data_IF_947226985369
#
_entry.id   IF_947226985369
#
_cell.length_a   1.000
_cell.length_b   1.000
_cell.length_c   1.000
_cell.angle_alpha   90.00
_cell.angle_beta   90.00
_cell.angle_gamma   90.00
#
_symmetry.space_group_name_H-M   'P 1'
#
loop_
_entity.id
_entity.type
_entity.pdbx_description
1 polymer ?
#
# COMPACT_ATOMS: atom_id res chain seq x y z
N UNK A 1 -21.25 -3.00 20.37
CA UNK A 1 -20.89 -3.32 18.75
C UNK A 1 -19.89 -3.64 18.71
N UNK A 2 -19.69 -4.88 18.94
CA UNK A 2 -17.79 -5.56 18.33
C UNK A 2 -17.48 -5.68 17.43
N UNK A 3 -16.40 -4.86 17.34
CA UNK A 3 -15.28 -4.63 16.78
C UNK A 3 -14.81 -5.41 15.74
N UNK A 4 -14.21 -5.10 14.51
CA UNK A 4 -13.29 -6.10 13.47
C UNK A 4 -12.39 -6.45 14.24
N UNK A 5 -11.66 -7.43 13.92
CA UNK A 5 -10.36 -8.13 14.38
C UNK A 5 -9.09 -7.55 13.42
N UNK A 6 -8.13 -7.48 13.81
CA UNK A 6 -6.68 -7.62 13.36
C UNK A 6 -6.98 -6.12 12.45
N UNK A 7 -7.56 -5.06 12.75
CA UNK A 7 -7.41 -4.45 11.71
C UNK A 7 -6.87 -2.91 12.52
N UNK A 8 -6.13 -3.65 13.76
CA UNK A 8 -5.44 -2.22 14.45
C UNK A 8 -6.64 -1.05 15.02
N UNK A 9 -5.94 0.17 15.58
CA UNK A 9 -6.39 1.45 15.84
C UNK A 9 -6.98 1.83 14.15
N UNK A 10 -8.52 2.52 14.51
CA UNK A 10 -8.99 3.37 13.64
C UNK A 10 -9.81 4.37 14.44
N UNK A 11 -10.63 5.29 13.01
CA UNK A 11 -11.73 6.69 13.49
C UNK A 11 -12.69 6.35 13.13
N UNK A 12 -12.89 5.59 11.45
CA UNK A 12 -13.56 5.30 10.46
C UNK A 12 -12.97 4.66 9.35
N UNK A 13 -13.93 3.19 8.83
CA UNK A 13 -13.89 2.81 7.34
C UNK A 13 -14.84 3.22 6.67
N UNK A 14 -14.74 3.57 5.31
CA UNK A 14 -15.30 3.94 3.82
C UNK A 14 -14.87 2.99 3.13
N UNK A 15 -15.99 2.95 2.01
CA UNK A 15 -15.27 2.77 0.50
C UNK A 15 -15.30 4.12 -0.12
N UNK A 16 -13.85 4.05 -0.79
CA UNK A 16 -13.81 5.28 -1.34
C UNK A 16 -13.20 4.93 -3.00
N UNK A 17 -13.39 6.73 -3.82
CA UNK A 17 -13.06 6.54 -5.10
C UNK A 17 -12.70 8.37 -5.42
N UNK A 18 -11.41 8.11 -6.00
CA UNK A 18 -11.40 9.50 -7.20
C UNK A 18 -12.97 9.94 -7.42
N UNK A 19 -12.86 10.84 -7.37
CA UNK A 19 -14.13 11.44 -8.09
C UNK A 19 -13.53 12.09 -10.08
N UNK A 20 -12.33 12.27 -9.69
CA UNK A 20 -11.48 12.88 -11.27
C UNK A 20 -11.21 11.21 -11.83
N UNK A 21 -11.79 11.24 -13.17
CA UNK A 21 -12.11 9.88 -14.47
C UNK A 21 -10.28 9.86 -14.78
N UNK A 22 -9.95 10.49 -14.79
CA UNK A 22 -8.08 11.12 -15.11
C UNK A 22 -7.28 9.92 -13.94
N UNK A 23 -7.64 10.58 -12.90
CA UNK A 23 -7.19 9.80 -11.96
C UNK A 23 -7.66 7.94 -11.76
N UNK A 24 -8.94 7.77 -12.18
CA UNK A 24 -9.56 6.32 -12.05
C UNK A 24 -8.61 5.25 -12.85
N UNK A 25 -8.64 6.13 -14.59
CA UNK A 25 -8.37 5.27 -15.48
C UNK A 25 -6.62 4.44 -15.80
N UNK A 26 -5.93 5.32 -14.80
CA UNK A 26 -4.55 5.01 -14.14
C UNK A 26 -4.21 4.24 -12.91
N UNK A 27 -5.17 4.17 -12.77
CA UNK A 27 -5.26 3.89 -10.91
C UNK A 27 -5.72 2.05 -10.71
N UNK A 28 -4.82 1.72 -9.56
CA UNK A 28 -5.15 0.50 -9.52
C UNK A 28 -6.28 -0.45 -8.87
N UNK A 29 -7.08 0.43 -8.05
CA UNK A 29 -8.54 0.27 -8.00
C UNK A 29 -9.12 1.52 -7.97
N UNK A 30 -9.69 2.24 -6.64
CA UNK A 30 -10.09 3.32 -6.55
C UNK A 30 -9.58 5.22 -7.12
N UNK A 31 -8.25 5.13 -6.89
CA UNK A 31 -7.61 6.06 -7.32
C UNK A 31 -7.65 7.05 -5.94
N UNK A 32 -7.75 6.69 -4.88
CA UNK A 32 -8.27 7.05 -3.53
C UNK A 32 -6.58 8.05 -3.54
N UNK A 33 -5.46 6.88 -3.16
CA UNK A 33 -4.01 7.97 -2.80
C UNK A 33 -3.53 8.56 -3.73
N UNK A 34 -4.10 8.45 -4.88
CA UNK A 34 -3.42 9.49 -6.29
C UNK A 34 -4.42 10.86 -5.91
N UNK A 35 -5.63 10.37 -6.11
CA UNK A 35 -6.54 11.80 -5.15
C UNK A 35 -5.89 12.53 -4.24
N UNK A 36 -5.73 11.77 -3.18
CA UNK A 36 -5.18 12.30 -1.76
C UNK A 36 -3.86 13.38 -2.12
N UNK A 37 -2.67 12.53 -2.53
CA UNK A 37 -1.76 13.22 -2.79
C UNK A 37 -2.20 14.33 -3.51
N UNK A 38 -2.71 14.57 -4.85
CA UNK A 38 -2.76 15.68 -5.89
C UNK A 38 -3.57 16.79 -5.07
N UNK A 39 -4.47 16.32 -4.33
CA UNK A 39 -5.45 17.54 -3.78
C UNK A 39 -4.42 18.39 -2.63
N UNK A 40 -3.41 17.01 -1.74
CA UNK A 40 -2.63 17.61 -0.87
C UNK A 40 -1.78 18.41 -1.17
N UNK A 41 -1.33 18.26 -2.58
CA UNK A 41 -0.01 19.15 -3.32
C UNK A 41 -0.72 20.37 -3.38
N UNK A 42 -1.65 20.34 -4.35
CA UNK A 42 -2.74 21.32 -4.68
C UNK A 42 -2.83 22.04 -3.25
N UNK A 43 -3.38 22.08 -2.66
CA UNK A 43 -3.74 23.00 -1.17
C UNK A 43 -2.70 23.33 -0.56
N UNK A 44 -1.44 22.55 -0.77
CA UNK A 44 -0.29 23.17 -0.23
C UNK A 44 0.21 22.40 1.49
N UNK A 45 -0.70 21.25 1.77
CA UNK A 45 -1.06 20.39 2.53
C UNK A 45 0.34 19.90 2.76
N UNK A 46 1.14 19.03 1.62
CA UNK A 46 2.49 18.38 1.33
C UNK A 46 3.19 19.37 0.09
N UNK A 47 5.12 19.48 -0.02
CA UNK A 47 5.40 20.18 -0.86
C UNK A 47 5.90 18.71 -1.95
N UNK A 48 5.75 18.00 -1.14
CA UNK A 48 6.05 16.79 -2.39
C UNK A 48 5.64 15.21 -1.59
N UNK A 49 6.01 13.88 -2.58
CA UNK A 49 5.64 12.78 -1.82
C UNK A 49 6.55 11.66 -2.25
N UNK A 50 7.08 10.96 -1.20
CA UNK A 50 7.69 9.76 -1.61
C UNK A 50 6.87 8.27 -2.28
N UNK A 51 6.61 8.02 -3.21
CA UNK A 51 6.18 6.85 -4.13
C UNK A 51 7.21 6.20 -4.94
N UNK A 52 6.34 5.04 -5.04
CA UNK A 52 6.74 3.76 -6.00
C UNK A 52 6.12 4.35 -7.10
N UNK A 53 6.85 3.86 -7.91
CA UNK A 53 6.48 3.50 -9.85
C UNK A 53 6.92 2.20 -10.50
N UNK A 54 6.28 2.31 -11.24
CA UNK A 54 6.78 1.01 -12.49
C UNK A 54 7.86 1.96 -13.29
N UNK A 55 9.22 1.63 -13.02
CA UNK A 55 10.08 2.38 -13.37
C UNK A 55 10.55 2.32 -15.63
N UNK A 56 10.15 0.92 -15.70
CA UNK A 56 10.75 0.38 -17.03
C UNK A 56 8.90 -0.48 -17.74
N UNK A 57 9.46 -1.26 -18.81
CA UNK A 57 7.66 -2.14 -19.01
C UNK A 57 8.29 -3.53 -19.02
N UNK A 58 9.36 -3.98 -17.90
CA UNK A 58 9.81 -5.14 -17.38
C UNK A 58 9.38 -4.61 -15.33
N UNK A 59 8.40 -3.98 -15.61
CA UNK A 59 7.67 -3.80 -14.13
C UNK A 59 8.84 -3.37 -13.39
N UNK A 60 10.29 -3.08 -13.51
CA UNK A 60 10.99 -3.24 -12.56
C UNK A 60 10.67 -2.30 -11.18
N UNK A 61 10.57 -2.04 -10.17
CA UNK A 61 10.38 -1.69 -9.09
C UNK A 61 11.08 -0.09 -8.91
N UNK A 62 10.46 1.45 -9.40
CA UNK A 62 11.35 2.42 -9.43
C UNK A 62 10.95 3.33 -7.60
N UNK A 63 11.42 3.85 -7.47
CA UNK A 63 11.44 5.32 -6.09
C UNK A 63 11.05 6.54 -6.88
N UNK A 64 10.26 7.40 -6.10
CA UNK A 64 10.39 8.74 -7.00
C UNK A 64 10.01 9.44 -5.97
N UNK A 65 10.89 10.56 -5.90
CA UNK A 65 9.82 12.00 -4.85
C UNK A 65 9.73 12.92 -6.16
N UNK A 66 7.77 12.59 -6.20
CA UNK A 66 6.95 13.46 -6.56
C UNK A 66 6.52 14.95 -5.97
N UNK A 67 6.73 15.72 -7.01
CA UNK A 67 6.65 17.44 -6.46
C UNK A 67 5.62 18.11 -7.49
N UNK A 68 5.14 17.69 -8.21
CA UNK A 68 4.22 17.30 -9.41
C UNK A 68 3.04 16.80 -9.36
N UNK A 69 1.44 17.25 -9.65
CA UNK A 69 0.66 16.55 -10.46
C UNK A 69 1.02 15.47 -11.19
N UNK A 70 1.30 15.57 -12.35
CA UNK A 70 1.50 14.81 -13.13
C UNK A 70 2.56 13.60 -12.44
N UNK A 71 3.69 13.61 -11.84
CA UNK A 71 4.47 12.68 -11.49
C UNK A 71 3.42 11.86 -10.45
N UNK A 72 2.92 12.05 -9.52
CA UNK A 72 2.12 11.45 -8.55
C UNK A 72 0.94 10.87 -9.24
N UNK A 73 0.41 11.49 -10.85
CA UNK A 73 -0.26 10.38 -11.87
C UNK A 73 0.48 9.24 -12.16
N UNK A 74 1.63 9.62 -12.92
CA UNK A 74 2.85 8.67 -13.17
C UNK A 74 2.92 7.84 -12.76
N UNK A 75 2.76 7.37 -11.22
CA UNK A 75 3.61 6.99 -10.47
C UNK A 75 1.90 5.82 -9.64
N UNK A 76 0.86 6.12 -10.60
CA UNK A 76 0.08 5.29 -9.97
C UNK A 76 -0.20 3.74 -10.76
N UNK A 77 -0.45 3.24 -10.06
CA UNK A 77 -0.56 1.45 -10.03
C UNK A 77 0.19 0.48 -9.47
N UNK A 78 -0.16 -0.81 -9.08
CA UNK A 78 0.77 -1.23 -8.51
C UNK A 78 1.35 -2.26 -9.04
N UNK A 79 3.31 -2.20 -8.17
CA UNK A 79 3.91 -3.18 -8.91
C UNK A 79 4.28 -3.87 -7.82
N UNK A 80 3.92 -5.40 -7.82
CA UNK A 80 3.95 -6.45 -6.86
C UNK A 80 5.52 -6.88 -7.06
N UNK A 81 6.39 -5.76 -6.41
CA UNK A 81 7.75 -5.93 -6.18
C UNK A 81 8.55 -5.49 -5.02
N UNK A 82 9.66 -5.77 -4.59
CA UNK A 82 10.04 -4.81 -3.30
C UNK A 82 10.70 -3.93 -4.08
N UNK A 83 10.36 -3.10 -3.71
CA UNK A 83 10.85 -1.11 -3.37
C UNK A 83 11.36 -0.80 -2.58
N UNK A 84 12.38 -0.28 -2.51
CA UNK A 84 12.89 0.35 -1.25
C UNK A 84 12.24 1.94 -0.74
N UNK A 85 11.49 2.30 -1.17
CA UNK A 85 11.14 3.95 -1.11
C UNK A 85 11.49 4.48 0.30
N UNK A 86 11.45 3.54 1.07
CA UNK A 86 11.52 4.58 2.56
C UNK A 86 13.61 5.38 2.40
N UNK A 87 14.31 4.76 2.04
CA UNK A 87 15.46 5.52 1.49
C UNK A 87 15.59 7.18 0.82
N UNK A 88 14.27 7.11 0.44
CA UNK A 88 13.91 8.69 -0.50
C UNK A 88 13.38 9.94 0.24
N UNK A 89 13.08 9.42 1.37
CA UNK A 89 12.50 10.10 2.78
C UNK A 89 13.51 11.09 2.49
N UNK A 90 14.95 10.82 2.86
CA UNK A 90 16.39 11.87 3.67
C UNK A 90 16.53 12.54 1.77
N UNK A 91 16.93 12.14 1.21
CA UNK A 91 16.80 12.44 -0.55
C UNK A 91 15.64 13.60 -0.42
N UNK A 92 14.69 13.69 -0.23
CA UNK A 92 13.13 14.22 -0.33
C UNK A 92 13.57 15.44 0.65
N UNK A 93 13.81 15.20 2.13
CA UNK A 93 14.29 16.20 3.22
C UNK A 93 15.41 16.95 2.84
N UNK A 94 16.02 16.93 2.10
CA UNK A 94 17.63 17.28 2.70
C UNK A 94 17.99 17.63 0.72
N UNK A 95 18.71 17.12 -0.05
CA UNK A 95 18.59 17.50 -1.23
C UNK A 95 17.73 17.91 -2.06
N UNK A 96 16.39 17.65 -1.39
CA UNK A 96 14.75 18.81 -2.46
C UNK A 96 14.40 19.51 -1.05
N UNK A 97 15.24 19.63 -0.21
CA UNK A 97 14.60 20.24 0.73
C UNK A 97 13.22 20.68 1.12
N UNK A 98 12.17 19.73 0.71
CA UNK A 98 10.78 19.81 1.37
C UNK A 98 10.46 19.61 2.46
N UNK A 99 9.37 20.11 3.33
CA UNK A 99 9.47 20.49 4.51
C UNK A 99 7.92 19.65 5.04
N UNK A 100 6.90 19.42 4.17
CA UNK A 100 6.15 18.81 4.59
C UNK A 100 5.80 17.60 3.15
N UNK A 101 6.30 16.53 3.69
CA UNK A 101 6.23 15.00 2.51
C UNK A 101 5.16 14.29 2.64
N UNK A 102 4.69 13.51 2.01
CA UNK A 102 4.02 12.79 2.08
C UNK A 102 4.39 11.45 1.93
N UNK A 103 4.30 10.14 2.49
CA UNK A 103 4.97 9.27 2.25
C UNK A 103 4.09 8.18 2.04
N UNK A 104 4.00 7.08 0.94
CA UNK A 104 2.85 5.96 0.43
C UNK A 104 3.96 4.87 0.55
N UNK A 105 3.51 3.81 1.43
CA UNK A 105 4.06 2.69 1.25
C UNK A 105 3.13 1.32 1.92
N UNK A 106 4.33 0.48 1.85
CA UNK A 106 3.32 -0.80 2.67
C UNK A 106 3.24 -0.92 4.07
N UNK A 107 2.65 -2.09 4.64
CA UNK A 107 3.09 -1.93 6.36
C UNK A 107 4.75 -2.45 6.68
N UNK A 108 5.43 -2.79 6.22
CA UNK A 108 6.51 -2.85 7.16
C UNK A 108 7.11 -1.78 6.75
N UNK A 109 6.90 -0.72 5.59
CA UNK A 109 7.45 0.55 5.08
C UNK A 109 6.85 1.55 5.52
N UNK A 110 5.74 1.39 6.20
CA UNK A 110 5.02 2.28 7.28
C UNK A 110 5.73 2.23 8.88
N UNK A 111 5.67 1.19 9.04
CA UNK A 111 6.40 1.38 10.09
C UNK A 111 7.90 1.47 10.60
N UNK A 112 8.56 1.43 9.27
CA UNK A 112 10.16 1.85 9.33
C UNK A 112 10.04 3.33 9.83
N UNK A 113 9.13 3.77 8.92
CA UNK A 113 8.48 5.49 8.93
C UNK A 113 8.47 5.91 9.90
N UNK A 114 7.36 5.08 10.72
CA UNK A 114 7.22 5.51 12.29
C UNK A 114 8.33 5.01 13.49
N UNK A 115 9.02 4.57 12.89
CA UNK A 115 9.94 3.89 13.92
C UNK A 115 11.03 5.12 14.06
N UNK A 116 11.48 6.04 12.76
CA UNK A 116 12.52 6.96 12.47
C UNK A 116 12.04 7.66 12.86
N UNK A 117 10.51 8.33 13.17
CA UNK A 117 9.88 9.17 13.91
C UNK A 117 10.16 9.30 15.39
N UNK A 118 10.08 8.41 15.31
CA UNK A 118 10.58 8.11 17.11
C UNK A 118 11.91 7.51 17.59
N UNK A 119 12.17 7.16 16.70
CA UNK A 119 13.79 6.69 16.91
C UNK A 119 14.89 7.48 16.23
N UNK A 120 15.19 8.65 15.84
CA UNK A 120 15.71 9.47 14.61
C UNK A 120 17.66 8.87 14.21
N UNK A 121 17.80 8.02 14.67
CA UNK A 121 19.66 7.58 14.67
C UNK A 121 19.58 7.36 12.89
N UNK A 122 20.47 8.31 12.87
CA UNK A 122 20.84 8.61 11.81
C UNK A 122 20.06 9.54 10.57
N UNK A 123 18.96 9.41 11.10
CA UNK A 123 17.71 10.13 10.40
C UNK A 123 17.27 11.47 10.84
N UNK A 124 18.10 12.49 11.45
CA UNK A 124 18.11 13.73 11.92
C UNK A 124 16.89 14.77 10.91
N UNK A 125 16.16 15.13 11.33
CA UNK A 125 15.24 16.17 11.26
C UNK A 125 14.38 15.30 9.10
N UNK A 126 14.91 13.76 9.51
CA UNK A 126 13.84 13.64 8.41
C UNK A 126 12.29 13.17 8.60
N UNK A 127 11.92 12.07 10.03
CA UNK A 127 11.05 11.85 9.89
C UNK A 127 9.84 13.04 10.85
N UNK A 128 10.66 14.27 10.98
CA UNK A 128 9.62 15.33 11.40
C UNK A 128 9.11 16.02 10.48
N UNK A 129 9.54 15.74 9.16
CA UNK A 129 9.31 16.27 7.66
C UNK A 129 8.28 15.33 7.01
N UNK A 130 7.85 14.21 7.58
CA UNK A 130 6.96 13.52 7.33
C UNK A 130 5.44 13.46 7.65
N UNK A 131 4.92 14.22 6.93
CA UNK A 131 3.36 15.27 7.02
C UNK A 131 2.21 14.14 7.09
N UNK A 132 2.20 13.14 6.46
CA UNK A 132 1.44 12.08 5.45
C UNK A 132 1.87 10.92 5.35
N UNK A 133 0.99 9.80 6.25
CA UNK A 133 1.89 8.39 5.70
C UNK A 133 0.64 7.86 5.53
N UNK A 134 0.59 7.26 4.38
CA UNK A 134 -0.71 6.73 3.52
C UNK A 134 0.21 5.09 3.67
N UNK A 135 -0.46 4.40 3.95
CA UNK A 135 -0.88 2.92 4.14
C UNK A 135 -1.57 1.82 3.11
N UNK A 136 -0.90 1.42 1.93
CA UNK A 136 -1.39 0.02 1.27
C UNK A 136 -1.33 -1.33 1.72
N UNK A 137 -2.48 -2.11 1.68
CA UNK A 137 -2.68 -3.42 2.30
C UNK A 137 -1.64 -3.90 1.27
N UNK A 138 -1.34 -4.76 2.33
CA UNK A 138 -0.21 -5.85 1.48
C UNK A 138 -0.65 -7.24 2.28
N UNK A 139 -0.39 -8.17 1.57
CA UNK A 139 -0.45 -9.77 2.28
C UNK A 139 0.89 -10.24 2.22
N UNK A 140 1.45 -10.24 0.89
CA UNK A 140 2.97 -10.49 0.29
C UNK A 140 3.18 -9.73 -0.38
N UNK A 141 5.14 -9.38 -1.04
CA UNK A 141 6.04 -8.98 -1.81
C UNK A 141 6.50 -10.30 -2.33
N UNK A 142 6.98 -9.92 -3.74
CA UNK A 142 7.98 -10.66 -4.23
C UNK A 142 9.40 -9.88 -4.81
N UNK A 143 10.50 -10.59 -4.89
CA UNK A 143 11.59 -10.26 -5.66
C UNK A 143 11.05 -9.48 -6.86
N UNK A 144 12.22 -9.22 -7.77
CA UNK A 144 11.65 -8.88 -8.97
C UNK A 144 11.63 -9.73 -9.82
N UNK A 145 13.14 -11.00 -9.58
CA UNK A 145 13.00 -12.20 -10.71
C UNK A 145 11.68 -13.00 -10.17
N UNK A 146 11.28 -13.37 -9.12
CA UNK A 146 9.84 -13.45 -8.89
C UNK A 146 8.98 -13.17 -9.47
N UNK A 147 8.38 -12.01 -9.44
CA UNK A 147 7.54 -11.62 -10.39
C UNK A 147 7.54 -12.06 -11.57
N UNK A 148 8.89 -12.03 -12.46
CA UNK A 148 8.85 -12.56 -13.83
C UNK A 148 8.74 -13.81 -13.73
N UNK A 149 9.12 -14.85 -12.71
CA UNK A 149 9.07 -16.08 -12.82
C UNK A 149 7.34 -16.53 -12.88
N UNK A 150 6.44 -15.53 -11.95
CA UNK A 150 5.22 -16.12 -11.90
C UNK A 150 4.93 -15.63 -13.19
N UNK A 151 4.74 -14.30 -13.96
CA UNK A 151 4.61 -13.76 -14.96
C UNK A 151 5.29 -14.53 -16.45
N UNK A 152 5.54 -14.67 -16.48
CA UNK A 152 6.25 -15.20 -17.64
C UNK A 152 6.32 -16.98 -17.60
N UNK A 153 7.01 -17.54 -16.28
CA UNK A 153 6.48 -19.13 -16.04
C UNK A 153 5.37 -19.39 -15.88
N UNK A 154 4.11 -18.95 -15.23
CA UNK A 154 3.37 -19.46 -14.70
C UNK A 154 1.94 -18.89 -15.50
N UNK A 155 2.04 -17.65 -15.88
CA UNK A 155 0.79 -16.73 -16.62
C UNK A 155 1.30 -17.52 -18.44
N UNK A 156 2.74 -17.24 -18.42
CA UNK A 156 3.09 -18.21 -20.18
C UNK A 156 3.07 -16.25 -20.63
N UNK A 157 3.03 -14.91 -19.87
CA UNK A 157 3.05 -13.96 -20.82
C UNK A 157 4.65 -13.19 -20.49
N UNK A 158 5.00 -12.02 -21.69
CA UNK A 158 6.14 -11.59 -21.77
C UNK A 158 5.80 -10.26 -20.72
N UNK A 159 6.65 -10.17 -19.33
CA UNK A 159 6.23 -9.45 -18.57
C UNK A 159 6.44 -8.07 -19.38
N UNK A 160 7.01 -7.70 -20.76
CA UNK A 160 6.86 -6.24 -21.22
C UNK A 160 5.30 -6.07 -21.63
N UNK A 161 5.09 -7.32 -22.11
CA UNK A 161 3.42 -7.34 -22.83
C UNK A 161 2.54 -6.87 -21.54
N UNK A 162 3.03 -6.72 -20.00
CA UNK A 162 2.06 -6.75 -19.36
C UNK A 162 1.22 -5.25 -19.13
N UNK A 163 0.52 -5.20 -18.96
CA UNK A 163 -0.35 -3.86 -18.54
C UNK A 163 -1.12 -3.60 -17.22
N UNK A 164 -1.68 -4.99 -16.48
CA UNK A 164 -1.99 -4.81 -15.45
C UNK A 164 -1.99 -5.99 -14.37
N UNK A 165 -1.39 -6.05 -13.18
CA UNK A 165 -1.65 -7.17 -12.43
C UNK A 165 -2.64 -6.73 -11.51
N UNK A 166 -3.40 -7.59 -10.93
CA UNK A 166 -4.03 -7.67 -9.51
C UNK A 166 -4.54 -8.63 -9.17
N UNK A 167 -4.60 -9.16 -7.69
CA UNK A 167 -5.34 -10.30 -7.03
C UNK A 167 -6.70 -9.75 -6.22
N UNK A 168 -7.11 -10.59 -7.82
CA UNK A 168 -8.88 -11.53 -7.58
C UNK A 168 -9.57 -12.67 -6.64
N UNK A 169 -10.35 -12.98 -6.07
CA UNK A 169 -10.82 -14.21 -5.63
C UNK A 169 -9.81 -15.24 -5.89
N UNK A 170 -8.74 -14.98 -5.25
CA UNK A 170 -7.58 -16.14 -5.00
C UNK A 170 -6.61 -16.52 -6.01
N UNK A 171 -6.86 -15.48 -7.23
CA UNK A 171 -5.82 -15.08 -8.35
C UNK A 171 -5.26 -14.41 -8.18
N UNK A 172 -3.75 -14.49 -9.24
CA UNK A 172 -3.00 -13.43 -9.83
C UNK A 172 -3.50 -13.51 -11.04
N UNK A 173 -4.03 -11.82 -11.15
CA UNK A 173 -4.10 -12.09 -12.80
C UNK A 173 -2.93 -11.34 -13.78
N UNK A 174 -2.70 -11.35 -14.35
CA UNK A 174 -1.66 -11.02 -15.25
C UNK A 174 -2.38 -10.19 -16.58
N UNK A 175 -3.30 -9.43 -16.62
CA UNK A 175 -3.74 -8.80 -18.13
C UNK A 175 -2.29 -7.97 -19.04
N UNK A 176 -2.83 -8.71 -20.54
CA UNK A 176 -2.12 -8.21 -21.60
C UNK A 176 -2.98 -7.62 -22.25
N UNK A 177 -2.74 -7.13 -23.25
CA UNK A 177 -3.49 -6.69 -24.59
C UNK A 177 -4.62 -7.33 -24.95
N UNK A 178 -6.15 -7.46 -24.63
CA UNK A 178 -6.82 -8.42 -24.68
C UNK A 178 -7.24 -9.76 -23.88
N UNK A 179 -6.41 -10.14 -23.04
CA UNK A 179 -6.44 -11.07 -22.88
C UNK A 179 -6.15 -11.24 -21.11
N UNK A 180 -6.52 -12.09 -20.53
CA UNK A 180 -6.41 -12.13 -18.93
C UNK A 180 -5.94 -13.52 -18.41
N UNK A 181 -4.54 -13.62 -18.04
CA UNK A 181 -4.03 -15.12 -17.50
C UNK A 181 -3.93 -15.22 -15.81
N UNK A 182 -4.59 -16.34 -15.65
CA UNK A 182 -4.89 -16.29 -13.92
C UNK A 182 -3.79 -17.60 -13.68
N UNK A 183 -3.24 -16.99 -12.71
CA UNK A 183 -2.08 -17.85 -11.42
C UNK A 183 -2.92 -17.67 -10.28
N UNK A 184 -2.58 -18.98 -9.86
CA UNK A 184 -3.90 -19.20 -8.01
C UNK A 184 -2.36 -18.30 -7.42
N UNK A 185 -3.02 -17.85 -6.49
CA UNK A 185 -2.17 -17.03 -5.36
C UNK A 185 -1.82 -17.88 -4.55
N UNK A 186 -1.89 -19.31 -4.18
CA UNK A 186 -1.13 -20.72 -3.32
C UNK A 186 0.38 -20.60 -4.30
N UNK A 187 0.35 -21.08 -5.90
CA UNK A 187 0.93 -21.03 -6.52
C UNK A 187 2.68 -19.50 -6.35
N UNK A 188 1.95 -18.97 -6.67
CA UNK A 188 2.45 -16.99 -6.81
C UNK A 188 3.14 -17.02 -5.43
N UNK A 189 2.92 -17.92 -4.01
CA UNK A 189 2.75 -17.40 -2.93
C UNK A 189 4.28 -18.22 -2.83
N UNK A 190 4.84 -19.35 -3.66
CA UNK A 190 5.93 -20.11 -3.78
C UNK A 190 7.23 -18.85 -3.56
N UNK A 191 7.07 -17.93 -4.68
CA UNK A 191 7.62 -16.71 -4.82
C UNK A 191 7.76 -15.95 -4.29
N UNK A 192 7.44 -15.86 -2.79
CA UNK A 192 7.28 -14.62 -2.14
C UNK A 192 8.57 -14.55 -1.12
N UNK A 193 8.87 -12.71 -0.88
CA UNK A 193 9.69 -12.79 0.14
C UNK A 193 9.96 -13.60 1.60
N UNK A 194 10.42 -14.39 1.54
CA UNK A 194 10.37 -15.19 3.23
C UNK A 194 10.20 -14.06 4.56
N UNK A 195 10.40 -13.02 4.54
CA UNK A 195 10.72 -11.56 5.66
C UNK A 195 8.60 -11.55 5.73
N UNK A 196 8.16 -11.63 4.36
CA UNK A 196 6.97 -11.34 4.69
C UNK A 196 6.08 -12.44 5.91
N UNK A 197 6.45 -14.06 5.94
CA UNK A 197 6.06 -15.16 6.47
C UNK A 197 5.98 -14.38 8.41
N UNK A 198 7.16 -13.32 8.49
CA UNK A 198 6.94 -12.85 10.17
C UNK A 198 6.14 -11.58 10.08
N UNK A 199 5.47 -11.17 8.90
CA UNK A 199 4.69 -9.84 8.81
C UNK A 199 3.17 -9.96 9.46
N UNK A 200 3.07 -9.57 10.58
CA UNK A 200 1.55 -9.68 11.12
C UNK A 200 0.66 -8.35 10.56
N UNK A 201 0.46 -7.47 9.78
CA UNK A 201 0.19 -6.43 9.42
C UNK A 201 -0.25 -6.28 7.93
N UNK A 202 -2.07 -6.92 7.55
CA UNK A 202 -1.99 -6.54 6.46
C UNK A 202 -3.23 -4.86 5.67
N UNK A 203 -2.80 -4.64 6.86
CA UNK A 203 -4.25 -3.13 6.78
C UNK A 203 -3.56 -1.53 6.71
N UNK A 204 -1.58 -1.59 7.22
CA UNK A 204 -0.66 -0.74 7.21
C UNK A 204 -1.45 -0.27 8.21
N UNK A 205 -1.68 -0.69 9.71
CA UNK A 205 -1.96 -0.47 11.16
C UNK A 205 -1.34 0.72 11.66
N UNK A 206 -0.41 1.29 11.34
CA UNK A 206 0.28 2.91 11.56
C UNK A 206 0.59 3.39 11.62
N UNK A 207 -0.63 3.81 9.68
CA UNK A 207 -0.58 5.01 8.88
C UNK A 207 -1.48 6.04 9.19
N UNK A 208 -1.51 6.96 8.86
CA UNK A 208 -2.36 8.51 8.83
C UNK A 208 -4.03 7.88 8.21
N UNK A 209 -3.79 7.35 7.43
CA UNK A 209 -4.92 6.42 6.16
C UNK A 209 -4.30 5.06 5.71
N UNK A 210 -4.84 4.34 5.41
CA UNK A 210 -4.52 3.02 4.63
C UNK A 210 -6.32 2.35 3.56
N UNK A 211 -5.17 2.24 2.89
CA UNK A 211 -5.97 1.81 1.81
C UNK A 211 -5.43 0.36 0.87
N UNK A 212 -6.60 -0.14 0.25
CA UNK A 212 -6.37 -1.34 -0.40
C UNK A 212 -7.91 -1.64 -0.85
N UNK A 213 -7.61 -2.58 -1.71
CA UNK A 213 -8.85 -3.37 -2.92
C UNK A 213 -10.13 -4.15 -2.01
N UNK A 214 -9.56 -5.00 -0.98
CA UNK A 214 -10.21 -5.90 -0.62
C UNK A 214 -11.76 -5.16 0.63
N UNK A 215 -12.80 -5.65 0.12
CA UNK A 215 -13.61 -5.23 1.31
C UNK A 215 -14.62 -4.19 0.33
N UNK A 216 -14.23 -3.94 -0.77
CA UNK A 216 -15.21 -2.96 -1.21
C UNK A 216 -15.04 -3.22 -3.19
N UNK A 217 -16.39 -3.15 -3.79
CA UNK A 217 -16.45 -3.52 -5.26
C UNK A 217 -15.19 -2.57 -5.80
N UNK A 218 -14.86 -3.62 -7.15
CA UNK A 218 -14.30 -3.03 -8.08
C UNK A 218 -13.79 -2.09 -8.62
N UNK A 219 -12.90 -1.07 -8.62
CA UNK A 219 -13.50 0.75 -9.01
C UNK A 219 -13.05 1.17 -7.83
N UNK A 220 -13.49 0.65 -6.67
CA UNK A 220 -13.09 1.56 -4.96
C UNK A 220 -12.36 1.05 -4.09
N UNK A 221 -11.71 1.54 -3.11
CA UNK A 221 -10.77 0.96 -2.17
C UNK A 221 -11.70 1.19 -0.87
N UNK A 222 -11.08 0.10 0.03
CA UNK A 222 -11.53 0.09 1.33
C UNK A 222 -10.27 1.05 2.10
N UNK A 223 -11.41 2.00 2.81
CA UNK A 223 -9.91 2.92 3.36
C UNK A 223 -10.25 2.99 4.77
N UNK A 224 -9.44 2.97 5.62
CA UNK A 224 -8.99 3.31 6.73
C UNK A 224 -8.50 4.41 7.30
N UNK A 225 -9.73 5.08 7.84
CA UNK A 225 -8.85 6.74 8.45
C UNK A 225 -8.85 6.19 10.34
N UNK A 226 -7.60 6.79 10.20
CA UNK A 226 -6.58 6.15 11.27
C UNK A 226 -5.81 7.45 12.49
N UNK A 227 -5.46 8.65 11.87
CA UNK A 227 -5.22 9.39 12.75
C UNK A 227 -5.94 11.08 12.71
N UNK A 228 -6.26 11.67 13.50
CA UNK A 228 -6.94 12.95 13.08
C UNK A 228 -6.48 13.77 11.63
N UNK A 229 -4.90 13.74 11.80
CA UNK A 229 -4.95 14.47 10.41
C UNK A 229 -5.11 13.80 9.07
N UNK A 230 -5.12 12.41 9.15
CA UNK A 230 -5.48 11.80 8.14
C UNK A 230 -6.86 11.93 7.57
N UNK A 231 -7.95 11.63 8.77
CA UNK A 231 -9.05 11.70 9.12
C UNK A 231 -9.65 13.34 8.33
N UNK A 232 -8.65 14.71 8.97
CA UNK A 232 -8.86 15.45 8.25
C UNK A 232 -8.74 16.02 7.09
N UNK A 233 -7.41 15.88 6.47
CA UNK A 233 -6.91 15.22 4.82
C UNK A 233 -8.49 14.85 4.00
N UNK A 234 -8.43 13.88 4.58
CA UNK A 234 -9.43 12.65 3.74
C UNK A 234 -10.73 13.82 3.55
N UNK A 235 -11.45 14.24 5.00
CA UNK A 235 -12.80 14.70 4.90
C UNK A 235 -12.71 16.15 4.22
N UNK A 236 -11.58 17.24 4.31
CA UNK A 236 -11.29 18.05 3.31
C UNK A 236 -11.60 17.50 1.85
N UNK A 237 -10.70 16.78 1.93
CA UNK A 237 -10.95 15.91 0.08
C UNK A 237 -12.07 15.73 -0.35
N UNK A 238 -13.14 15.21 0.38
CA UNK A 238 -14.21 14.89 0.53
C UNK A 238 -14.91 15.58 -0.01
N UNK A 239 -14.87 16.33 0.98
CA UNK A 239 -16.10 18.14 1.14
C UNK A 239 -16.03 19.17 -0.11
N UNK A 240 -14.69 19.00 -0.99
CA UNK A 240 -14.51 19.52 -2.10
C UNK A 240 -14.33 18.65 -3.11
N UNK A 241 -15.25 17.24 -3.30
CA UNK A 241 -15.45 16.80 -4.48
C UNK A 241 -14.18 15.68 -5.49
N UNK A 242 -13.27 16.14 -4.29
CA UNK A 242 -12.28 14.85 -5.36
C UNK A 242 -12.70 13.92 -4.82
N UNK A 243 -13.22 13.05 -3.89
CA UNK A 243 -13.59 11.39 -3.37
C UNK A 243 -14.31 11.62 -3.16
N UNK A 244 -14.97 10.18 -3.74
CA UNK A 244 -16.67 9.98 -3.16
C UNK A 244 -16.70 8.79 -2.05
N UNK A 245 -17.32 8.25 -1.38
CA UNK A 245 -17.80 7.78 -0.47
C UNK A 245 -18.95 7.15 -0.47
N UNK A 246 -18.27 5.22 0.17
CA UNK A 246 -19.90 5.14 0.65
C UNK A 246 -19.54 4.20 2.09
N UNK A 247 -20.69 4.16 2.57
CA UNK A 247 -20.55 3.81 3.55
C UNK A 247 -20.37 2.20 3.75
N UNK A 248 -19.72 2.08 4.37
CA UNK A 248 -18.91 0.35 4.35
C UNK A 248 -19.99 -0.57 4.78
N UNK A 249 -21.31 -0.44 5.47
CA UNK A 249 -22.65 -1.16 5.84
C UNK A 249 -23.24 -1.62 4.68
N UNK A 250 -23.31 -0.43 3.63
CA UNK A 250 -23.69 -0.83 2.25
C UNK A 250 -23.37 -1.31 1.41
N UNK A 251 -22.09 -1.61 1.61
CA UNK A 251 -20.45 -1.98 0.81
C UNK A 251 -20.75 -3.48 0.67
N UNK A 252 -20.83 -4.18 -0.52
CA UNK A 252 -20.15 -6.09 -1.13
C UNK A 252 -19.10 -6.00 -1.21
N UNK A 253 -18.19 -7.19 -1.35
CA UNK A 253 -18.60 -7.86 0.13
C UNK A 253 -18.45 -7.65 1.20
N UNK A 254 -18.01 -6.37 1.55
CA UNK A 254 -17.47 -6.03 2.86
C UNK A 254 -16.48 -6.14 3.90
N UNK A 255 -16.59 -5.74 4.90
CA UNK A 255 -15.14 -5.84 5.97
C UNK A 255 -14.93 -7.25 6.67
N UNK A 256 -16.04 -8.15 6.55
CA UNK A 256 -15.53 -9.57 6.90
C UNK A 256 -14.72 -10.55 5.84
N UNK A 257 -14.53 -10.19 4.78
CA UNK A 257 -13.71 -10.83 4.08
C UNK A 257 -12.53 -10.22 4.39
N UNK A 258 -11.91 -8.80 4.35
CA UNK A 258 -11.11 -8.37 5.02
C UNK A 258 -10.70 -8.69 6.13
N UNK A 259 -11.63 -8.56 7.18
CA UNK A 259 -11.40 -9.24 8.84
C UNK A 259 -10.58 -10.48 9.04
N UNK A 260 -11.37 -11.62 8.43
CA UNK A 260 -10.34 -13.07 7.72
C UNK A 260 -9.68 -13.09 7.90
N UNK A 261 -9.03 -12.43 6.27
CA UNK A 261 -7.59 -12.26 5.97
C UNK A 261 -6.54 -11.49 6.66
N UNK A 262 -6.86 -10.30 7.95
CA UNK A 262 -6.12 -9.79 8.60
C UNK A 262 -5.75 -10.77 10.00
N UNK A 263 -6.71 -11.44 10.06
CA UNK A 263 -6.71 -12.59 11.33
C UNK A 263 -6.03 -13.42 10.77
N UNK A 264 -5.77 -14.12 9.26
CA UNK A 264 -5.30 -15.37 9.17
C UNK A 264 -3.90 -14.67 9.42
N UNK A 265 -3.13 -13.32 8.63
CA UNK A 265 -1.98 -13.13 8.44
C UNK A 265 -1.21 -13.09 9.60
N UNK A 266 -1.99 -12.78 10.88
CA UNK A 266 -1.54 -12.09 12.36
C UNK A 266 -1.41 -13.43 12.87
N UNK A 267 -2.21 -14.57 12.32
CA UNK A 267 -1.97 -16.00 13.06
C UNK A 267 -1.11 -16.76 12.57
N UNK A 268 -0.79 -16.88 11.35
CA UNK A 268 0.35 -17.40 10.41
C UNK A 268 1.79 -17.03 10.81
N UNK A 269 1.35 -15.18 11.06
CA UNK A 269 3.01 -14.86 11.18
C UNK A 269 3.38 -14.81 12.82
N UNK A 270 2.63 -15.21 13.63
CA UNK A 270 3.16 -15.74 14.84
C UNK A 270 3.01 -16.71 15.39
N UNK A 271 2.67 -18.06 14.00
CA UNK A 271 3.28 -19.54 14.06
C UNK A 271 4.54 -19.32 13.34
N UNK A 272 5.10 -19.02 12.14
CA UNK A 272 6.24 -18.52 11.50
C UNK A 272 7.51 -17.99 12.77
N UNK A 273 7.01 -16.97 13.50
CA UNK A 273 7.76 -16.66 14.69
C UNK A 273 8.35 -17.61 15.77
N UNK A 274 6.96 -18.69 15.94
CA UNK A 274 7.43 -19.47 17.03
C UNK A 274 8.06 -20.44 16.89
N UNK A 275 8.44 -20.58 14.98
CA UNK A 275 8.99 -21.74 14.46
C UNK A 275 10.47 -21.22 14.47
N UNK A 276 10.62 -20.29 14.11
CA UNK A 276 11.72 -19.29 14.43
C UNK A 276 12.43 -19.32 15.90
N UNK A 277 12.01 -19.09 16.57
CA UNK A 277 12.44 -19.34 18.17
C UNK A 277 12.65 -20.62 18.40
N UNK A 278 11.95 -21.63 17.84
CA UNK A 278 12.29 -22.65 18.46
C UNK A 278 13.52 -23.25 18.03
N UNK A 279 14.01 -22.60 16.61
CA UNK A 279 15.31 -22.99 15.93
C UNK A 279 16.44 -22.14 16.52
N UNK A 280 16.25 -21.29 17.33
CA UNK A 280 17.15 -20.40 17.98
C UNK A 280 17.49 -19.06 17.42
N UNK A 281 16.20 -18.65 16.07
CA UNK A 281 16.70 -17.77 15.57
C UNK A 281 16.43 -16.48 15.63
N UNK A 282 16.78 -15.12 15.80
CA UNK A 282 16.57 -13.80 16.22
C UNK A 282 15.26 -13.56 15.56
N UNK A 283 14.48 -13.20 16.43
CA UNK A 283 13.05 -12.49 15.62
C UNK A 283 12.42 -10.96 16.23
N UNK A 284 12.70 -10.08 16.03
CA UNK A 284 12.18 -9.04 16.37
C UNK A 284 10.75 -8.78 17.23
N UNK A 285 11.12 -9.20 18.16
CA UNK A 285 10.06 -8.51 19.52
C UNK A 285 9.14 -7.84 19.46
N UNK A 286 7.80 -8.21 19.81
CA UNK A 286 6.96 -7.23 19.99
C UNK A 286 6.49 -6.04 19.06
N UNK A 287 6.67 -6.40 17.64
CA UNK A 287 6.53 -5.07 16.39
C UNK A 287 4.67 -5.19 16.47
N UNK A 288 3.86 -5.76 17.12
CA UNK A 288 2.66 -5.81 16.42
C UNK A 288 1.81 -6.45 17.66
N UNK A 289 2.38 -7.52 19.01
CA UNK A 289 1.51 -7.92 19.88
C UNK A 289 1.19 -7.25 21.42
#
# INVERSE_FOLDING_TARGET
MGGYQGFGKYRGIVSARAADESIRSVAQDGGTVTALLCFALETGDIDGAVLTRKADERWTPGQLVATTEREIRESAGSVYALSPSVFQLKEAAREMALEKIAYVGLPCQVVAVRKMQLYPFGGRYVGDKVRYVIGIFCSENFPPESLRNIVEGYAGTPIEKMRKMYLAKGKFNVASDGEIRQVSVKKASHWAQDGDHVCPDLVAEYADISVGSIGSEPGWNTVFLRTRRGEDLFNRARDQGRIETKDMETVQPGLKTLEKLAVAKKANAKEAIAKREQMGLYVTRDMYY
#
